data_IF_652131110070
#
_entry.id   IF_652131110070
#
_cell.length_a   1.000
_cell.length_b   1.000
_cell.length_c   1.000
_cell.angle_alpha   90.00
_cell.angle_beta   90.00
_cell.angle_gamma   90.00
#
_symmetry.space_group_name_H-M   'P 1'
#
loop_
_entity.id
_entity.type
_entity.pdbx_description
1 polymer ?
#
# COMPACT_ATOMS: atom_id res chain seq x y z
N UNK A 1 -12.48 18.68 0.65
CA UNK A 1 -11.77 19.25 -0.57
C UNK A 1 -10.82 20.02 -0.20
N UNK A 2 -11.59 20.49 0.95
CA UNK A 2 -9.94 21.67 1.68
C UNK A 2 -8.48 20.74 1.66
N UNK A 3 -8.81 19.46 2.21
CA UNK A 3 -7.29 18.52 2.19
C UNK A 3 -7.09 18.25 0.97
N UNK A 4 -7.53 17.84 -0.20
CA UNK A 4 -6.75 17.85 -1.44
C UNK A 4 -6.03 19.36 -1.68
N UNK A 5 -7.07 20.24 -1.68
CA UNK A 5 -5.81 21.61 -1.96
C UNK A 5 -5.22 21.73 -1.25
N UNK A 6 -4.91 21.46 0.35
CA UNK A 6 -3.67 21.58 1.07
C UNK A 6 -2.67 20.50 0.78
N UNK A 7 -3.25 19.29 0.14
CA UNK A 7 -1.80 18.47 -0.35
C UNK A 7 -1.80 18.45 -2.40
N UNK A 8 -1.24 19.59 -2.68
CA UNK A 8 -1.31 19.86 -3.58
C UNK A 8 0.61 19.76 -3.74
N UNK A 9 0.72 19.96 -2.41
CA UNK A 9 2.44 20.25 -2.50
C UNK A 9 3.07 19.07 -2.11
N UNK A 10 2.30 17.71 -2.11
CA UNK A 10 2.16 16.68 -1.00
C UNK A 10 2.49 15.53 -2.28
N UNK A 11 3.90 14.96 -2.03
CA UNK A 11 4.27 14.10 -2.87
C UNK A 11 2.94 12.46 -2.81
N UNK A 12 2.61 12.17 -3.64
CA UNK A 12 1.64 10.47 -3.15
C UNK A 12 2.72 9.79 -3.49
N UNK A 13 3.14 8.55 -2.99
CA UNK A 13 3.88 6.91 -3.58
C UNK A 13 2.98 6.22 -2.81
N UNK A 14 3.58 4.86 -3.08
CA UNK A 14 3.44 3.95 -2.46
C UNK A 14 4.06 3.04 -1.96
N UNK A 15 3.90 1.91 -1.44
CA UNK A 15 5.30 1.19 -0.80
C UNK A 15 5.73 0.04 -2.08
N UNK A 16 6.52 -0.58 -1.87
CA UNK A 16 6.79 -1.96 -3.03
C UNK A 16 5.88 -2.48 -2.59
N UNK A 17 5.18 -3.12 -0.76
CA UNK A 17 4.37 -4.29 -0.41
C UNK A 17 3.20 -3.87 -0.82
N UNK A 18 2.84 -2.42 -1.27
CA UNK A 18 1.07 -2.01 -1.79
C UNK A 18 1.35 -2.47 -3.04
N UNK A 19 2.43 -2.78 -3.82
CA UNK A 19 2.46 -3.33 -5.37
C UNK A 19 2.53 -4.34 -5.24
N UNK A 20 3.60 -5.09 -4.25
CA UNK A 20 3.27 -6.73 -4.49
C UNK A 20 1.87 -6.79 -4.31
N UNK A 21 1.33 -6.70 -3.42
CA UNK A 21 -0.40 -6.86 -3.13
C UNK A 21 -1.18 -6.93 -4.71
N UNK A 22 -0.84 -5.88 -5.19
CA UNK A 22 -1.61 -5.85 -6.52
C UNK A 22 -1.10 -6.66 -7.32
N UNK A 23 0.16 -6.94 -7.67
CA UNK A 23 0.24 -7.29 -8.75
C UNK A 23 -0.50 -9.28 -8.63
N UNK A 24 0.45 -9.31 -7.30
CA UNK A 24 -0.01 -10.88 -6.85
C UNK A 24 -1.74 -11.13 -6.78
N UNK A 25 -2.92 -9.88 -6.79
CA UNK A 25 -3.95 -9.89 -7.02
C UNK A 25 -4.14 -10.07 -8.63
N UNK A 26 -3.55 -9.10 -9.37
CA UNK A 26 -3.85 -9.74 -10.76
C UNK A 26 -3.65 -11.06 -11.17
N UNK A 27 -2.20 -11.58 -10.55
CA UNK A 27 -2.21 -12.64 -10.95
C UNK A 27 -2.75 -14.08 -10.75
N UNK A 28 -3.51 -13.88 -9.44
CA UNK A 28 -4.35 -14.64 -9.06
C UNK A 28 -5.58 -14.79 -9.51
N UNK A 29 -6.11 -13.30 -10.35
CA UNK A 29 -7.41 -13.58 -10.97
C UNK A 29 -6.96 -13.88 -12.98
N UNK A 30 -5.73 -14.02 -13.13
CA UNK A 30 -5.35 -14.10 -14.38
C UNK A 30 -5.40 -15.85 -14.32
N UNK A 31 -4.70 -16.56 -12.60
CA UNK A 31 -4.42 -17.66 -12.99
C UNK A 31 -5.88 -18.68 -12.81
N UNK A 32 -7.16 -18.09 -12.48
CA UNK A 32 -8.66 -18.47 -12.59
C UNK A 32 -9.42 -18.05 -13.89
N UNK A 33 -8.50 -17.51 -14.70
CA UNK A 33 -9.34 -17.36 -16.04
C UNK A 33 -9.67 -18.29 -17.17
N UNK A 34 -10.37 -18.91 -17.47
CA UNK A 34 -11.05 -20.05 -18.07
C UNK A 34 -11.67 -19.92 -19.37
N UNK A 35 -11.58 -18.84 -19.94
CA UNK A 35 -12.58 -18.52 -20.80
C UNK A 35 -11.54 -17.34 -21.70
N UNK A 36 -11.46 -16.93 -23.40
CA UNK A 36 -10.87 -16.05 -23.60
C UNK A 36 -11.30 -14.82 -23.39
N UNK A 37 -12.46 -14.48 -22.89
CA UNK A 37 -12.72 -13.49 -22.67
C UNK A 37 -12.62 -12.88 -21.33
N UNK A 38 -12.21 -14.07 -20.47
CA UNK A 38 -11.41 -14.25 -19.04
C UNK A 38 -10.14 -13.54 -18.93
N UNK A 39 -9.70 -14.44 -20.01
CA UNK A 39 -8.38 -14.10 -20.09
C UNK A 39 -8.10 -12.50 -20.39
N UNK A 40 -8.23 -12.46 -21.46
CA UNK A 40 -8.22 -10.77 -22.19
C UNK A 40 -8.73 -9.45 -21.33
N UNK A 41 -9.40 -10.16 -20.19
CA UNK A 41 -9.95 -8.54 -19.36
C UNK A 41 -8.77 -9.25 -18.12
N UNK A 42 -8.21 -10.31 -17.97
CA UNK A 42 -6.99 -10.18 -16.98
C UNK A 42 -6.18 -9.70 -17.45
N UNK A 43 -5.58 -9.78 -18.54
CA UNK A 43 -4.05 -9.58 -19.13
C UNK A 43 -4.63 -8.46 -19.16
N UNK A 44 -5.91 -7.61 -19.61
CA UNK A 44 -5.42 -5.94 -19.55
C UNK A 44 -5.65 -5.23 -17.76
N UNK A 45 -6.44 -5.94 -16.95
CA UNK A 45 -5.93 -5.30 -15.76
C UNK A 45 -4.37 -5.44 -15.10
N UNK A 46 -3.94 -6.56 -15.64
CA UNK A 46 -2.27 -6.31 -15.35
C UNK A 46 -1.73 -5.72 -15.88
N UNK A 47 -2.05 -5.46 -16.99
CA UNK A 47 -0.95 -4.05 -18.05
C UNK A 47 -1.29 -2.98 -17.60
N UNK A 48 -2.94 -2.59 -17.13
CA UNK A 48 -3.27 -1.31 -16.39
C UNK A 48 -2.21 -1.11 -15.12
N UNK A 49 -2.43 -1.90 -14.08
CA UNK A 49 -1.62 -1.94 -13.19
C UNK A 49 -0.48 -1.37 -13.19
N UNK A 50 0.69 -1.57 -14.15
CA UNK A 50 1.85 -1.61 -14.51
C UNK A 50 2.02 -0.65 -15.03
N UNK A 51 0.75 -0.06 -15.86
CA UNK A 51 1.17 1.26 -16.38
C UNK A 51 0.95 2.59 -15.38
N UNK A 52 0.02 2.30 -14.26
CA UNK A 52 -0.27 2.67 -12.94
C UNK A 52 1.18 3.46 -12.29
N UNK A 53 1.21 2.03 -12.25
CA UNK A 53 2.95 2.24 -11.04
C UNK A 53 3.73 3.27 -11.69
N UNK A 54 3.88 2.79 -13.01
CA UNK A 54 5.21 3.67 -13.95
C UNK A 54 4.88 5.30 -13.62
N UNK A 55 3.69 5.58 -13.04
CA UNK A 55 3.64 7.35 -13.09
C UNK A 55 3.54 7.42 -11.24
N UNK A 56 3.92 6.57 -10.61
CA UNK A 56 3.74 6.72 -9.01
C UNK A 56 4.73 6.25 -8.59
N UNK A 57 5.59 7.08 -7.71
CA UNK A 57 7.16 6.63 -7.43
C UNK A 57 6.53 5.48 -6.07
N UNK A 58 7.52 4.24 -5.70
CA UNK A 58 7.24 3.22 -5.49
C UNK A 58 8.40 3.33 -3.87
N UNK A 59 7.68 3.49 -2.97
CA UNK A 59 8.71 3.59 -1.77
C UNK A 59 9.42 1.89 -1.28
N UNK A 60 10.58 1.51 -1.07
CA UNK A 60 11.53 0.73 -0.98
C UNK A 60 11.15 -0.02 0.09
N UNK A 61 11.14 -1.21 0.40
CA UNK A 61 11.73 -2.15 1.38
C UNK A 61 13.11 -2.52 1.58
N UNK A 62 13.52 -1.34 2.32
CA UNK A 62 15.43 -1.20 2.18
C UNK A 62 15.96 -1.67 3.85
N UNK A 63 16.81 -1.94 3.65
CA UNK A 63 17.73 -2.32 5.11
C UNK A 63 16.76 -1.41 6.17
N UNK A 64 16.87 -0.17 6.26
CA UNK A 64 16.36 0.66 7.44
C UNK A 64 14.91 -0.08 7.27
N UNK A 65 14.02 -0.61 6.52
CA UNK A 65 12.66 -0.45 6.78
C UNK A 65 12.46 -1.94 7.38
N UNK A 66 13.73 -2.50 6.65
CA UNK A 66 13.65 -3.91 7.17
C UNK A 66 13.64 -4.33 8.79
N UNK A 67 14.64 -3.30 9.42
CA UNK A 67 15.31 -3.42 10.92
C UNK A 67 13.65 -2.81 10.98
N UNK A 68 13.48 -1.97 10.97
CA UNK A 68 12.23 -1.34 11.11
C UNK A 68 11.04 -2.34 11.48
N UNK A 69 10.99 -3.04 10.44
CA UNK A 69 9.75 -4.18 10.05
C UNK A 69 9.87 -5.13 11.67
N UNK A 70 11.45 -5.73 11.91
CA UNK A 70 11.41 -6.37 12.90
C UNK A 70 11.28 -5.56 14.90
N UNK A 71 11.09 -4.78 14.33
CA UNK A 71 11.10 -3.78 15.74
C UNK A 71 9.28 -4.09 15.94
N UNK A 72 8.85 -3.60 14.63
CA UNK A 72 7.24 -3.47 14.42
C UNK A 72 6.92 -4.67 15.05
N UNK A 73 7.43 -5.68 14.25
CA UNK A 73 6.47 -7.15 14.89
C UNK A 73 7.10 -7.78 16.26
N UNK A 74 7.85 -7.37 16.86
CA UNK A 74 7.80 -7.52 18.78
C UNK A 74 6.65 -6.91 18.66
N UNK A 75 6.45 -5.23 18.63
CA UNK A 75 5.78 -4.72 19.53
C UNK A 75 4.43 -4.87 19.29
N UNK A 76 4.05 -5.29 18.10
CA UNK A 76 2.57 -5.19 17.62
C UNK A 76 2.04 -6.76 16.46
N UNK A 77 2.25 -7.72 18.02
CA UNK A 77 2.18 -9.00 16.99
C UNK A 77 1.07 -9.49 16.62
N UNK A 78 0.02 -8.21 16.93
CA UNK A 78 -1.70 -8.67 16.43
C UNK A 78 -1.50 -8.18 15.03
N UNK A 79 -0.74 -7.33 14.83
CA UNK A 79 -0.55 -6.80 13.46
C UNK A 79 -0.34 -8.03 11.85
N UNK A 80 -1.04 -7.99 11.41
CA UNK A 80 -0.51 -8.53 10.17
C UNK A 80 0.76 -8.26 9.53
N UNK A 81 1.46 -9.23 8.85
CA UNK A 81 2.99 -8.88 8.51
C UNK A 81 3.36 -8.12 7.61
N UNK A 82 2.33 -7.63 6.29
CA UNK A 82 2.11 -7.22 5.09
C UNK A 82 1.97 -5.48 5.83
N UNK A 83 0.88 -5.85 7.07
CA UNK A 83 0.43 -3.94 7.74
C UNK A 83 1.55 -3.78 8.08
N UNK A 84 2.33 -4.53 9.15
CA UNK A 84 3.78 -3.93 9.69
C UNK A 84 5.18 -3.69 8.52
N UNK A 85 4.89 -4.16 7.67
CA UNK A 85 5.84 -3.87 6.50
C UNK A 85 5.62 -2.41 5.98
N UNK A 86 4.68 -2.20 5.04
CA UNK A 86 4.13 -1.13 5.14
C UNK A 86 4.13 0.24 6.04
N UNK A 87 4.32 0.00 7.59
CA UNK A 87 4.24 0.61 8.41
C UNK A 87 5.67 1.10 8.36
N UNK A 88 6.62 0.05 8.16
CA UNK A 88 8.02 0.25 8.76
C UNK A 88 8.23 1.25 7.26
N UNK A 89 7.93 0.86 6.17
CA UNK A 89 8.12 1.30 5.39
C UNK A 89 7.89 3.26 5.34
N UNK A 90 6.96 3.34 5.88
CA UNK A 90 6.12 4.60 6.35
C UNK A 90 6.77 5.45 7.38
N UNK A 91 7.42 4.71 8.69
CA UNK A 91 8.01 5.21 9.57
C UNK A 91 9.79 5.73 8.93
N UNK A 92 9.88 5.02 8.07
CA UNK A 92 11.58 5.14 7.85
C UNK A 92 11.38 6.30 6.91
N UNK A 93 10.41 6.49 5.85
CA UNK A 93 10.57 7.42 4.92
C UNK A 93 9.81 8.78 5.60
N UNK A 94 9.38 8.47 7.11
CA UNK A 94 9.01 9.80 7.73
C UNK A 94 7.68 10.36 6.52
N UNK A 95 6.87 9.53 6.46
CA UNK A 95 5.66 9.40 5.73
C UNK A 95 3.99 9.69 6.22
N UNK A 96 3.40 10.32 5.59
CA UNK A 96 1.79 9.75 6.48
C UNK A 96 1.15 8.82 5.21
N UNK A 97 0.70 7.59 5.87
CA UNK A 97 0.08 6.48 5.45
C UNK A 97 -1.30 7.04 5.19
N UNK A 98 -1.66 6.89 4.35
CA UNK A 98 -2.90 6.99 3.71
C UNK A 98 -3.57 5.77 3.49
N UNK A 99 -5.13 5.23 4.23
CA UNK A 99 -5.65 4.01 4.54
C UNK A 99 -6.86 4.40 4.87
N UNK A 100 -7.57 3.41 4.37
CA UNK A 100 -9.37 2.81 5.13
C UNK A 100 -8.94 2.37 5.89
N UNK A 101 -7.94 1.73 6.53
CA UNK A 101 -7.92 0.56 7.47
C UNK A 101 -7.51 1.62 8.41
N UNK A 102 -7.95 2.54 9.67
CA UNK A 102 -7.70 3.05 10.64
C UNK A 102 -7.67 2.34 11.60
N UNK A 103 -8.38 1.67 11.95
CA UNK A 103 -8.53 0.58 13.10
C UNK A 103 -6.95 -0.34 13.18
N UNK A 104 -6.88 -0.55 12.06
CA UNK A 104 -5.51 -1.69 12.45
C UNK A 104 -4.12 -1.10 12.74
N UNK A 105 -4.10 0.29 11.80
CA UNK A 105 -2.85 1.22 11.67
C UNK A 105 -2.81 2.30 13.01
N UNK A 106 -4.23 2.61 13.02
CA UNK A 106 -3.65 3.50 14.27
C UNK A 106 -3.42 2.54 15.52
N UNK A 107 -3.29 1.66 15.53
CA UNK A 107 -2.42 1.20 16.57
C UNK A 107 -1.04 1.41 17.13
N UNK A 108 -0.38 1.44 15.96
CA UNK A 108 1.30 2.18 15.78
C UNK A 108 0.97 3.21 16.23
N UNK A 109 1.49 3.42 17.79
CA UNK A 109 1.14 5.24 17.94
C UNK A 109 2.23 6.27 17.01
N UNK A 110 3.74 5.73 16.76
CA UNK A 110 4.32 6.34 16.12
C UNK A 110 4.13 7.10 14.53
N UNK A 111 3.35 5.99 13.92
CA UNK A 111 2.33 6.35 12.17
C UNK A 111 2.29 7.39 12.60
N UNK A 112 2.47 8.06 11.43
CA UNK A 112 1.15 9.19 10.93
C UNK A 112 0.39 8.57 10.02
N UNK A 113 -0.82 8.34 10.28
CA UNK A 113 -2.06 7.86 9.31
C UNK A 113 -3.07 9.25 8.88
N UNK A 114 -3.49 8.70 7.86
CA UNK A 114 -4.97 9.84 7.84
C UNK A 114 -5.82 8.92 6.92
N UNK A 115 -6.66 9.03 7.11
CA UNK A 115 -8.10 7.91 6.80
C UNK A 115 -8.62 8.97 5.80
N UNK A 116 -8.84 8.11 4.39
CA UNK A 116 -9.13 8.29 3.49
C UNK A 116 -10.30 7.97 2.97
N UNK A 117 -11.32 7.32 3.67
CA UNK A 117 -12.24 6.22 3.29
C UNK A 117 -12.52 7.29 3.18
N UNK A 118 -14.15 6.93 1.88
CA UNK A 118 -15.18 8.02 1.33
C UNK A 118 -16.22 8.18 2.33
N UNK A 119 -16.60 6.68 2.54
CA UNK A 119 -17.61 6.98 3.90
C UNK A 119 -17.54 7.77 4.99
N UNK A 120 -16.08 7.81 4.85
CA UNK A 120 -15.77 8.15 6.61
C UNK A 120 -15.70 9.68 6.33
N UNK A 121 -15.69 10.39 4.93
CA UNK A 121 -15.39 11.76 4.69
C UNK A 121 -16.84 12.55 5.55
#
# INVERSE_FOLDING_TARGET
MAKIATVEKIQIAVTVITYEEQIRGRLNFLSQAKTVEQQVIAYKGLQTTAKDYCLIPILPFDYPAAIEHQRLRKAYRRLGNMDLKIAAISLVQNATLLTCNESDFGIIQELSIENWSINGS
#
